data_IF_910751001667
#
_entry.id   IF_910751001667
#
_cell.length_a   1.000
_cell.length_b   1.000
_cell.length_c   1.000
_cell.angle_alpha   90.00
_cell.angle_beta   90.00
_cell.angle_gamma   90.00
#
_symmetry.space_group_name_H-M   'P 1'
#
loop_
_entity.id
_entity.type
_entity.pdbx_description
1 polymer ?
#
# COMPACT_ATOMS: atom_id res chain seq x y z
N UNK A 1 -48.20 -20.06 -5.16
CA UNK A 1 -49.01 -21.19 -5.80
C UNK A 1 -47.07 -21.48 -6.03
N UNK A 2 -47.14 -22.96 -4.84
CA UNK A 2 -46.62 -24.15 -4.98
C UNK A 2 -45.75 -23.65 -5.87
N UNK A 3 -43.99 -24.25 -4.60
CA UNK A 3 -42.95 -24.76 -4.81
C UNK A 3 -42.36 -26.01 -6.01
N UNK A 4 -41.38 -26.15 -6.03
CA UNK A 4 -41.34 -27.78 -6.65
C UNK A 4 -39.37 -27.63 -6.36
N UNK A 5 -39.18 -28.78 -5.38
CA UNK A 5 -37.78 -28.92 -5.31
C UNK A 5 -37.47 -30.48 -5.61
N UNK A 6 -35.93 -29.93 -5.89
CA UNK A 6 -35.19 -31.42 -6.75
C UNK A 6 -34.32 -31.27 -5.88
N UNK A 7 -34.17 -32.91 -5.15
CA UNK A 7 -32.80 -33.04 -5.31
C UNK A 7 -32.74 -34.17 -5.65
N UNK A 8 -30.91 -34.41 -5.93
CA UNK A 8 -30.61 -34.77 -6.69
C UNK A 8 -29.28 -35.72 -5.97
N UNK A 9 -29.59 -37.14 -5.41
CA UNK A 9 -28.77 -37.85 -4.33
C UNK A 9 -27.87 -38.60 -5.51
N UNK A 10 -26.55 -38.62 -5.65
CA UNK A 10 -25.20 -39.14 -6.24
C UNK A 10 -24.96 -39.94 -5.25
N UNK A 11 -24.63 -41.14 -5.72
CA UNK A 11 -24.09 -42.51 -4.63
C UNK A 11 -22.96 -42.98 -4.56
N UNK A 12 -22.51 -43.53 -3.98
CA UNK A 12 -20.68 -43.06 -3.95
C UNK A 12 -20.58 -45.05 -4.93
N UNK A 13 -19.82 -45.16 -5.31
CA UNK A 13 -19.07 -46.42 -5.82
C UNK A 13 -17.50 -46.59 -5.13
N UNK A 14 -17.38 -47.13 -4.33
CA UNK A 14 -15.62 -47.96 -3.95
C UNK A 14 -15.76 -48.86 -5.15
N UNK A 15 -14.35 -49.37 -5.43
CA UNK A 15 -14.12 -50.71 -5.92
C UNK A 15 -12.37 -50.53 -5.32
N UNK A 16 -12.31 -51.23 -4.45
CA UNK A 16 -11.24 -51.89 -4.38
C UNK A 16 -10.86 -52.81 -5.37
N UNK A 17 -9.22 -53.25 -5.39
CA UNK A 17 -8.55 -53.82 -6.37
C UNK A 17 -6.97 -54.24 -6.02
N UNK A 18 -7.01 -55.54 -5.52
CA UNK A 18 -5.96 -55.88 -4.37
C UNK A 18 -5.00 -56.64 -5.59
N UNK A 19 -3.25 -56.33 -5.10
CA UNK A 19 -2.11 -57.07 -5.09
C UNK A 19 -1.88 -58.25 -5.82
N UNK A 20 -0.79 -58.16 -6.17
CA UNK A 20 0.43 -59.62 -5.94
C UNK A 20 1.31 -59.24 -7.52
N UNK A 21 2.57 -59.73 -7.20
CA UNK A 21 3.55 -59.97 -6.61
C UNK A 21 4.90 -60.17 -7.30
N UNK A 22 6.32 -60.30 -6.57
CA UNK A 22 6.76 -61.10 -6.69
C UNK A 22 7.82 -61.56 -7.93
N UNK A 23 8.95 -61.13 -8.21
CA UNK A 23 10.44 -61.66 -7.74
C UNK A 23 11.59 -61.46 -8.33
N UNK A 24 12.94 -61.46 -7.84
CA UNK A 24 13.82 -61.80 -8.41
C UNK A 24 14.95 -61.73 -8.86
N UNK A 25 16.08 -61.23 -7.95
CA UNK A 25 17.12 -61.58 -7.80
C UNK A 25 18.36 -61.58 -9.02
N UNK A 26 19.47 -61.06 -8.88
CA UNK A 26 20.84 -61.38 -8.29
C UNK A 26 21.86 -60.90 -9.22
N UNK A 27 22.78 -60.61 -8.38
CA UNK A 27 24.25 -59.85 -8.29
C UNK A 27 24.74 -60.05 -9.57
N UNK A 28 26.01 -59.13 -9.72
CA UNK A 28 27.48 -59.09 -10.08
C UNK A 28 28.39 -58.24 -10.48
N UNK A 29 28.96 -57.65 -9.71
CA UNK A 29 30.53 -57.03 -9.57
C UNK A 29 31.41 -57.22 -10.94
N UNK A 30 31.97 -56.02 -10.89
CA UNK A 30 33.40 -56.02 -10.85
C UNK A 30 33.54 -54.38 -11.01
N UNK A 31 34.73 -54.13 -10.15
CA UNK A 31 35.64 -52.95 -10.20
C UNK A 31 36.38 -53.43 -11.30
N UNK A 32 36.34 -52.07 -12.02
CA UNK A 32 38.10 -50.78 -12.40
C UNK A 32 38.25 -49.74 -12.38
N UNK A 33 38.85 -49.02 -11.33
CA UNK A 33 39.63 -47.63 -11.56
C UNK A 33 39.87 -46.84 -12.57
N UNK A 34 40.20 -46.08 -13.13
CA UNK A 34 41.23 -44.74 -13.04
C UNK A 34 40.74 -43.88 -14.45
N UNK A 35 40.98 -42.24 -13.77
CA UNK A 35 41.53 -41.28 -14.45
C UNK A 35 41.39 -40.18 -14.85
N UNK A 36 41.90 -39.17 -14.19
CA UNK A 36 41.71 -37.76 -14.74
C UNK A 36 41.63 -37.56 -15.71
N UNK A 37 40.49 -36.03 -15.68
CA UNK A 37 40.70 -35.30 -17.31
C UNK A 37 39.04 -33.81 -16.63
N UNK A 38 39.81 -33.03 -16.13
CA UNK A 38 39.27 -32.37 -15.55
C UNK A 38 38.50 -31.81 -16.55
N UNK A 39 36.98 -31.67 -17.35
CA UNK A 39 36.11 -30.84 -17.76
C UNK A 39 35.51 -29.85 -17.10
N UNK A 40 35.12 -28.71 -17.67
CA UNK A 40 34.78 -27.54 -16.33
C UNK A 40 33.34 -27.83 -17.31
N UNK A 41 32.12 -28.47 -16.95
CA UNK A 41 31.01 -28.82 -17.03
C UNK A 41 30.21 -27.16 -16.49
N UNK A 42 29.86 -27.05 -17.74
CA UNK A 42 29.18 -25.63 -18.00
C UNK A 42 27.61 -26.22 -16.74
N UNK A 43 26.85 -25.86 -15.99
CA UNK A 43 26.00 -26.13 -15.43
C UNK A 43 24.35 -26.40 -16.25
N UNK A 44 24.13 -27.00 -16.67
CA UNK A 44 22.89 -27.69 -17.90
C UNK A 44 21.91 -26.79 -17.04
N UNK A 45 21.18 -25.95 -17.20
CA UNK A 45 20.03 -25.95 -16.98
C UNK A 45 19.19 -27.26 -16.72
N UNK A 46 18.65 -27.57 -16.00
CA UNK A 46 18.02 -29.07 -15.53
C UNK A 46 17.38 -28.80 -16.20
N UNK A 47 16.31 -29.71 -17.02
CA UNK A 47 15.56 -30.29 -18.16
C UNK A 47 14.15 -30.73 -17.37
N UNK A 48 14.33 -30.34 -15.72
CA UNK A 48 13.26 -30.77 -14.97
C UNK A 48 11.89 -29.32 -15.14
N UNK A 49 10.54 -30.32 -15.51
CA UNK A 49 9.45 -29.47 -15.60
C UNK A 49 9.27 -29.42 -14.23
N UNK A 50 9.09 -27.73 -13.97
CA UNK A 50 9.03 -27.22 -12.39
C UNK A 50 7.37 -26.76 -13.04
N UNK A 51 6.33 -26.73 -11.68
CA UNK A 51 4.79 -26.43 -11.36
C UNK A 51 5.08 -25.61 -10.27
N UNK A 52 4.95 -24.34 -10.34
CA UNK A 52 4.51 -23.36 -9.47
C UNK A 52 3.23 -22.64 -9.54
N UNK A 53 2.71 -22.29 -8.10
CA UNK A 53 1.42 -22.39 -7.68
C UNK A 53 1.27 -20.72 -7.25
N UNK A 54 0.58 -19.72 -8.20
CA UNK A 54 0.91 -18.45 -7.58
C UNK A 54 -0.74 -17.99 -7.08
N UNK A 55 -1.21 -17.35 -5.95
CA UNK A 55 -2.33 -17.12 -5.34
C UNK A 55 -2.26 -15.48 -4.94
N UNK A 56 -3.70 -15.08 -5.54
CA UNK A 56 -3.85 -13.61 -5.29
C UNK A 56 -5.39 -13.39 -5.36
N UNK A 57 -5.75 -11.79 -5.01
CA UNK A 57 -7.06 -11.27 -5.26
C UNK A 57 -6.81 -9.85 -6.02
N UNK A 58 -8.09 -9.74 -6.76
CA UNK A 58 -8.09 -8.46 -7.66
C UNK A 58 -9.59 -8.56 -8.42
N UNK A 59 -9.60 -7.50 -8.96
CA UNK A 59 -10.56 -7.18 -9.71
C UNK A 59 -10.18 -7.93 -11.56
N UNK A 60 -11.01 -7.68 -12.31
CA UNK A 60 -10.76 -8.36 -13.77
C UNK A 60 -9.95 -7.85 -14.55
N UNK A 61 -9.28 -6.65 -14.29
CA UNK A 61 -8.15 -5.64 -14.93
C UNK A 61 -6.75 -6.18 -14.32
N UNK A 62 -6.44 -6.58 -12.64
CA UNK A 62 -5.47 -7.17 -12.23
C UNK A 62 -5.78 -8.45 -12.90
N UNK A 63 -6.50 -9.38 -12.91
CA UNK A 63 -6.64 -10.60 -13.07
C UNK A 63 -6.01 -10.79 -14.30
N UNK A 64 -6.46 -10.36 -15.50
CA UNK A 64 -6.02 -10.38 -17.33
C UNK A 64 -4.88 -9.95 -17.19
N UNK A 65 -4.28 -9.09 -16.35
CA UNK A 65 -2.77 -8.17 -16.62
C UNK A 65 -2.19 -9.76 -15.91
N UNK A 66 -2.62 -10.08 -14.97
CA UNK A 66 -1.01 -10.99 -13.84
C UNK A 66 -1.40 -12.59 -15.18
N UNK A 67 -2.22 -12.85 -15.51
CA UNK A 67 -2.14 -13.72 -15.92
C UNK A 67 -1.83 -14.03 -17.45
N UNK A 68 -1.76 -12.09 -18.55
CA UNK A 68 -0.87 -12.39 -19.22
C UNK A 68 0.62 -12.27 -19.40
N UNK A 69 1.00 -11.77 -18.23
CA UNK A 69 2.68 -12.02 -18.10
C UNK A 69 2.83 -12.87 -17.35
N UNK A 70 1.90 -14.13 -16.99
CA UNK A 70 2.43 -15.66 -16.74
C UNK A 70 2.68 -16.77 -18.15
N UNK A 71 1.29 -15.63 -18.89
CA UNK A 71 1.95 -16.75 -20.59
C UNK A 71 3.01 -16.06 -21.07
N UNK A 72 3.74 -15.20 -21.00
CA UNK A 72 4.63 -13.74 -21.26
C UNK A 72 5.49 -14.59 -20.61
N UNK A 73 5.58 -15.32 -19.63
CA UNK A 73 6.98 -15.57 -18.40
C UNK A 73 7.12 -17.34 -18.81
N UNK A 74 6.27 -17.86 -19.38
CA UNK A 74 5.96 -19.69 -19.86
C UNK A 74 6.77 -19.55 -21.18
N UNK A 75 5.82 -18.63 -22.57
CA UNK A 75 6.90 -18.84 -23.42
C UNK A 75 8.38 -18.66 -23.21
N UNK A 76 8.89 -17.49 -22.30
CA UNK A 76 10.27 -17.49 -22.77
C UNK A 76 10.72 -18.56 -21.67
N UNK A 77 10.00 -19.37 -20.72
CA UNK A 77 10.78 -20.56 -19.75
C UNK A 77 10.09 -21.59 -19.97
N UNK A 78 9.78 -22.26 -20.80
CA UNK A 78 8.91 -23.69 -21.14
C UNK A 78 9.14 -24.72 -20.51
N UNK A 79 9.84 -24.55 -19.58
CA UNK A 79 9.97 -25.99 -18.67
C UNK A 79 9.04 -25.05 -17.21
N UNK A 80 8.80 -23.79 -17.18
CA UNK A 80 8.27 -23.34 -15.93
C UNK A 80 6.74 -23.66 -16.25
N UNK A 81 6.04 -23.97 -15.70
CA UNK A 81 4.54 -23.47 -15.47
C UNK A 81 4.09 -23.07 -14.39
N UNK A 82 2.79 -21.97 -14.52
CA UNK A 82 2.31 -21.39 -13.22
C UNK A 82 1.32 -21.51 -13.53
N UNK A 83 0.53 -22.00 -12.02
CA UNK A 83 -0.89 -22.12 -11.56
C UNK A 83 -1.26 -21.22 -11.40
N UNK A 84 -2.70 -20.35 -11.79
CA UNK A 84 -2.83 -19.09 -11.41
C UNK A 84 -4.24 -19.76 -9.89
N UNK A 85 -4.02 -18.50 -9.22
CA UNK A 85 -5.25 -19.25 -7.79
C UNK A 85 -6.15 -18.20 -7.72
N UNK A 86 -6.63 -17.31 -8.04
CA UNK A 86 -7.22 -15.99 -8.13
C UNK A 86 -8.88 -15.93 -7.69
N UNK A 87 -9.26 -14.91 -7.48
CA UNK A 87 -10.71 -14.74 -6.72
C UNK A 87 -10.57 -13.33 -6.11
N UNK A 88 -12.02 -13.45 -5.54
CA UNK A 88 -12.26 -11.94 -4.79
C UNK A 88 -11.18 -12.20 -3.36
N UNK A 89 -11.81 -11.13 -2.56
CA UNK A 89 -11.41 -10.42 -1.46
C UNK A 89 -11.65 -11.67 -0.29
N UNK A 90 -12.91 -11.78 0.04
CA UNK A 90 -13.79 -12.42 0.97
C UNK A 90 -13.12 -13.51 0.87
N UNK A 91 -12.78 -14.35 2.49
CA UNK A 91 -11.96 -14.87 3.20
C UNK A 91 -11.01 -15.29 2.31
N UNK A 92 -9.96 -14.81 1.28
CA UNK A 92 -8.69 -14.83 0.93
C UNK A 92 -8.04 -15.59 1.92
N UNK A 93 -7.53 -14.23 3.35
CA UNK A 93 -6.91 -13.97 4.30
C UNK A 93 -6.50 -15.66 5.39
N UNK A 94 -8.07 -15.78 5.61
CA UNK A 94 -8.72 -16.96 6.19
C UNK A 94 -8.11 -18.32 6.23
N UNK A 95 -8.73 -18.49 4.47
CA UNK A 95 -7.76 -19.32 3.77
C UNK A 95 -6.52 -19.92 3.60
N UNK A 96 -5.34 -18.45 3.71
CA UNK A 96 -4.32 -18.48 3.76
C UNK A 96 -4.03 -18.74 4.97
N UNK A 97 -4.28 -17.80 6.09
CA UNK A 97 -3.81 -18.65 7.22
C UNK A 97 -3.94 -19.82 7.37
N UNK A 98 -5.17 -20.84 7.00
CA UNK A 98 -5.34 -21.85 7.34
C UNK A 98 -3.99 -22.88 6.28
N UNK A 99 -4.18 -22.30 4.81
CA UNK A 99 -3.28 -23.28 4.21
C UNK A 99 -1.37 -22.56 4.74
N UNK A 100 -0.98 -21.40 5.25
CA UNK A 100 0.24 -21.33 6.10
C UNK A 100 0.63 -22.40 7.01
N UNK A 101 -0.22 -22.74 8.06
CA UNK A 101 -0.08 -23.28 8.84
C UNK A 101 -0.06 -24.68 8.85
N UNK A 102 -0.89 -25.02 7.83
CA UNK A 102 -0.50 -26.71 7.20
C UNK A 102 0.27 -27.34 6.39
N UNK A 103 1.27 -26.08 5.85
CA UNK A 103 2.23 -26.24 4.55
C UNK A 103 1.56 -26.39 3.10
N UNK A 104 0.46 -26.08 2.83
CA UNK A 104 -0.51 -26.01 1.42
C UNK A 104 -0.70 -25.17 1.05
N UNK A 105 -0.06 -23.55 1.53
CA UNK A 105 -0.01 -22.53 0.42
C UNK A 105 0.44 -22.71 -0.91
N UNK A 106 0.31 -21.78 -1.40
CA UNK A 106 0.97 -21.78 -2.92
C UNK A 106 1.96 -21.17 -2.82
N UNK A 107 3.03 -21.43 -3.93
CA UNK A 107 4.27 -20.88 -3.63
C UNK A 107 5.12 -20.06 -3.59
N UNK A 108 3.69 -18.72 -4.47
CA UNK A 108 3.81 -17.29 -4.36
C UNK A 108 2.61 -16.78 -3.95
N UNK A 109 2.39 -16.21 -3.00
CA UNK A 109 0.79 -15.55 -2.14
C UNK A 109 1.40 -14.04 -2.21
N UNK A 110 0.00 -13.34 -2.44
CA UNK A 110 0.36 -12.34 -2.21
C UNK A 110 -0.91 -11.86 -0.95
N UNK A 111 -0.13 -10.84 0.12
CA UNK A 111 -0.52 -10.58 1.33
C UNK A 111 -0.74 -9.11 1.52
N UNK A 112 -2.50 -8.72 2.23
CA UNK A 112 -2.59 -7.58 2.65
C UNK A 112 -1.36 -7.34 3.58
N UNK A 113 -0.68 -5.93 3.52
CA UNK A 113 0.53 -5.36 4.30
C UNK A 113 0.08 -5.50 5.51
N UNK A 114 -1.43 -5.06 5.98
CA UNK A 114 -1.86 -5.38 7.37
C UNK A 114 -1.91 -6.31 8.07
N UNK A 115 -2.10 -7.39 7.08
CA UNK A 115 -1.82 -8.90 8.02
C UNK A 115 -0.70 -9.57 7.85
N UNK A 116 0.43 -9.02 7.02
CA UNK A 116 1.55 -9.71 6.72
C UNK A 116 2.19 -9.93 7.77
N UNK A 117 2.60 -8.63 8.63
CA UNK A 117 3.20 -8.79 10.29
C UNK A 117 2.95 -10.24 11.01
N UNK A 118 1.33 -10.47 10.89
CA UNK A 118 0.82 -11.23 11.72
C UNK A 118 1.82 -13.19 11.29
N UNK A 119 1.36 -12.73 10.40
CA UNK A 119 2.02 -13.89 9.31
C UNK A 119 3.66 -14.54 9.82
N UNK A 120 4.27 -13.09 9.50
CA UNK A 120 5.55 -13.39 10.00
C UNK A 120 6.13 -12.77 11.30
N UNK A 121 5.17 -13.50 12.58
CA UNK A 121 5.76 -13.50 13.81
C UNK A 121 5.04 -14.67 14.20
N UNK A 122 3.90 -15.12 13.88
CA UNK A 122 3.30 -16.24 13.92
C UNK A 122 4.12 -17.57 13.50
N UNK A 123 4.99 -17.47 12.41
CA UNK A 123 5.53 -18.51 11.85
C UNK A 123 6.96 -18.07 10.90
N UNK A 124 7.91 -19.17 10.58
CA UNK A 124 8.76 -18.83 9.55
C UNK A 124 8.24 -19.15 7.81
N UNK A 125 7.31 -18.80 7.95
CA UNK A 125 6.25 -19.17 6.80
C UNK A 125 7.16 -18.50 5.15
N UNK A 126 7.65 -17.53 5.02
CA UNK A 126 8.22 -17.01 3.68
C UNK A 126 10.25 -16.57 3.41
N UNK A 127 10.48 -17.34 2.63
CA UNK A 127 11.80 -17.14 2.19
C UNK A 127 12.23 -15.32 2.51
N UNK A 128 13.68 -15.57 2.33
CA UNK A 128 14.27 -14.08 2.27
C UNK A 128 14.81 -14.08 0.92
N UNK A 129 14.12 -13.21 0.54
CA UNK A 129 14.72 -12.62 -1.17
C UNK A 129 15.96 -12.43 -1.65
N UNK A 130 16.81 -12.24 -0.10
CA UNK A 130 18.31 -11.64 -0.40
C UNK A 130 19.03 -13.12 -0.18
N UNK A 131 19.02 -13.75 0.20
CA UNK A 131 19.23 -15.43 -0.02
C UNK A 131 19.22 -16.02 -1.45
N UNK A 132 18.40 -14.79 -2.47
CA UNK A 132 18.35 -15.68 -3.92
C UNK A 132 18.43 -14.83 -4.89
N UNK A 133 18.61 -14.48 -6.28
CA UNK A 133 19.31 -14.13 -7.24
C UNK A 133 17.86 -12.55 -7.59
N UNK A 134 17.25 -12.08 -6.74
CA UNK A 134 16.14 -11.09 -6.89
C UNK A 134 16.74 -10.12 -6.91
N UNK A 135 17.00 -9.40 -8.11
CA UNK A 135 17.41 -7.59 -8.42
C UNK A 135 16.27 -7.45 -7.58
N UNK A 136 16.75 -6.39 -6.41
CA UNK A 136 15.74 -5.46 -5.71
C UNK A 136 16.85 -3.81 -6.51
N UNK A 137 17.47 -3.58 -7.54
CA UNK A 137 17.75 -2.46 -7.98
C UNK A 137 16.77 -1.12 -8.47
N UNK A 138 15.46 -1.61 -8.71
CA UNK A 138 14.78 -0.77 -9.33
C UNK A 138 13.75 -0.04 -8.17
N UNK A 139 13.88 -0.78 -6.96
CA UNK A 139 13.23 -0.29 -5.45
C UNK A 139 14.17 1.15 -4.80
N UNK A 140 12.61 1.86 -4.65
CA UNK A 140 14.04 2.89 -3.56
C UNK A 140 14.25 1.86 -1.91
N UNK A 141 15.44 2.08 -1.19
CA UNK A 141 15.45 1.44 -0.35
C UNK A 141 14.86 1.83 1.06
N UNK A 142 14.98 3.43 0.85
CA UNK A 142 13.55 3.55 2.31
C UNK A 142 12.53 2.96 2.11
N UNK A 143 11.69 2.55 0.88
CA UNK A 143 10.65 2.65 0.56
C UNK A 143 10.73 0.95 0.98
N UNK A 144 11.67 0.38 0.19
CA UNK A 144 11.78 -1.15 0.66
C UNK A 144 12.10 -2.00 1.62
N UNK A 145 12.91 -0.99 2.53
CA UNK A 145 12.97 -0.99 3.87
C UNK A 145 11.67 -1.37 4.99
N UNK A 146 11.19 -1.10 4.52
CA UNK A 146 9.53 -0.65 5.71
C UNK A 146 9.17 -2.47 5.76
N UNK A 147 8.93 -2.25 7.38
CA UNK A 147 8.27 -3.72 7.48
C UNK A 147 7.23 -4.06 7.31
N UNK A 148 6.37 -2.81 6.80
CA UNK A 148 4.72 -2.82 6.03
C UNK A 148 5.17 -2.57 4.70
N UNK A 149 6.12 -3.04 3.88
CA UNK A 149 6.23 -3.19 2.77
C UNK A 149 7.53 -4.57 2.47
N UNK A 150 7.53 -5.21 3.71
CA UNK A 150 7.85 -6.61 3.60
C UNK A 150 9.12 -6.96 4.33
N UNK A 151 9.38 -6.38 4.81
CA UNK A 151 11.25 -5.93 5.48
C UNK A 151 11.00 -6.43 6.77
N UNK A 152 11.23 -7.42 7.39
CA UNK A 152 11.27 -8.11 9.15
C UNK A 152 12.79 -8.58 9.00
N UNK A 153 13.44 -7.71 9.96
CA UNK A 153 14.50 -7.77 11.28
C UNK A 153 16.02 -8.11 9.87
N UNK A 154 15.86 -7.02 9.28
CA UNK A 154 16.64 -6.84 7.69
C UNK A 154 16.74 -7.80 6.49
N UNK A 155 15.27 -9.02 6.93
CA UNK A 155 15.19 -9.73 5.76
C UNK A 155 14.52 -9.24 5.10
N UNK A 156 14.52 -9.72 3.92
CA UNK A 156 12.93 -9.20 2.89
C UNK A 156 12.54 -10.32 2.48
N UNK A 157 11.13 -10.36 3.10
CA UNK A 157 10.10 -11.54 3.49
C UNK A 157 8.84 -11.30 2.33
N UNK A 158 9.12 -9.99 1.90
CA UNK A 158 7.99 -9.80 0.38
C UNK A 158 8.42 -8.77 -0.33
N UNK A 159 8.00 -8.70 -1.59
CA UNK A 159 7.95 -7.23 -2.25
C UNK A 159 6.65 -6.60 -2.23
N UNK A 160 6.92 -5.33 -2.35
CA UNK A 160 5.49 -4.01 -2.43
C UNK A 160 5.10 -4.25 -4.17
N UNK A 161 3.72 -4.53 -3.96
CA UNK A 161 3.03 -4.60 -5.42
C UNK A 161 2.77 -3.39 -5.98
N UNK A 162 2.67 -2.05 -5.12
CA UNK A 162 2.47 -0.69 -5.49
C UNK A 162 3.28 0.70 -4.51
N UNK A 163 2.95 2.00 -4.89
CA UNK A 163 2.80 2.82 -3.81
C UNK A 163 1.82 3.56 -3.68
N UNK A 164 1.32 3.34 -2.24
CA UNK A 164 0.09 3.95 -1.89
C UNK A 164 0.74 5.06 -0.88
N UNK A 165 0.31 6.76 -0.53
CA UNK A 165 1.16 7.13 -0.15
C UNK A 165 0.56 9.02 -0.25
N UNK A 166 0.58 9.78 0.86
CA UNK A 166 -0.15 10.71 0.48
C UNK A 166 0.63 12.04 -0.52
N UNK A 167 0.29 13.02 -1.02
CA UNK A 167 1.29 14.21 -1.24
C UNK A 167 0.59 15.33 -1.14
N UNK A 168 1.29 16.69 -1.71
CA UNK A 168 0.08 18.25 -1.83
C UNK A 168 0.53 18.42 -3.08
N UNK A 169 -0.54 18.28 -4.03
CA UNK A 169 -1.32 19.03 -5.35
C UNK A 169 -1.25 20.16 -5.40
N UNK A 170 -0.14 20.75 -5.76
CA UNK A 170 0.11 22.76 -5.82
C UNK A 170 -0.55 23.02 -6.90
N UNK A 171 -1.39 23.97 -6.92
CA UNK A 171 -1.49 25.11 -8.58
C UNK A 171 -0.43 25.86 -8.24
N UNK A 172 0.14 25.63 -9.25
CA UNK A 172 1.78 26.28 -9.33
C UNK A 172 1.19 27.51 -10.04
N UNK A 173 0.45 27.70 -10.10
CA UNK A 173 0.17 29.43 -10.96
C UNK A 173 -0.57 30.20 -10.46
N UNK A 174 -1.12 29.84 -9.27
CA UNK A 174 -1.71 30.40 -8.02
C UNK A 174 -0.67 30.92 -6.87
N UNK A 175 0.28 29.67 -6.67
CA UNK A 175 1.13 29.43 -5.42
C UNK A 175 2.20 30.85 -5.81
N UNK A 176 2.99 30.66 -6.71
CA UNK A 176 3.57 31.67 -7.74
C UNK A 176 2.93 33.37 -7.54
N UNK A 177 1.80 33.73 -7.94
CA UNK A 177 1.08 34.67 -8.17
C UNK A 177 0.86 35.47 -6.42
N UNK A 178 0.90 34.35 -5.65
CA UNK A 178 0.83 34.75 -4.26
C UNK A 178 1.93 34.70 -3.09
N UNK A 179 3.39 34.30 -4.15
CA UNK A 179 4.19 34.08 -3.27
C UNK A 179 4.57 33.38 -2.53
N UNK A 180 4.05 31.77 -2.94
CA UNK A 180 4.22 30.81 -2.01
C UNK A 180 5.19 29.88 -2.93
N UNK A 181 6.18 28.87 -2.05
CA UNK A 181 6.93 28.46 -2.42
C UNK A 181 6.39 26.63 -1.55
N UNK A 182 5.90 25.97 -1.95
CA UNK A 182 5.74 24.17 -1.55
C UNK A 182 6.49 23.33 -1.91
N UNK A 183 7.90 24.05 -2.78
CA UNK A 183 9.11 22.79 -2.64
C UNK A 183 10.10 22.66 -2.18
N UNK A 184 9.94 23.52 -1.26
CA UNK A 184 10.36 23.84 -0.15
C UNK A 184 9.97 23.14 1.22
N UNK A 185 10.90 22.68 2.22
CA UNK A 185 10.65 22.26 3.78
C UNK A 185 9.63 23.70 4.12
N UNK A 186 8.55 23.31 4.95
CA UNK A 186 7.96 24.05 5.43
C UNK A 186 7.08 23.39 6.49
N UNK A 187 6.84 24.31 7.97
CA UNK A 187 6.33 23.77 9.21
C UNK A 187 4.75 23.95 9.13
N UNK A 188 3.79 22.89 10.04
CA UNK A 188 2.20 23.42 10.35
C UNK A 188 1.99 25.06 10.33
N UNK A 189 2.94 25.53 11.31
CA UNK A 189 2.68 26.87 11.67
C UNK A 189 3.11 27.91 10.44
N UNK A 190 4.24 27.76 9.26
CA UNK A 190 4.05 28.07 8.02
C UNK A 190 3.30 27.93 7.35
N UNK A 191 2.35 26.53 7.07
CA UNK A 191 1.02 26.83 6.67
C UNK A 191 0.28 27.45 6.80
N UNK A 192 -0.37 27.89 7.79
CA UNK A 192 -1.49 28.68 8.65
C UNK A 192 -0.62 30.61 8.01
N UNK A 193 0.81 30.73 7.66
CA UNK A 193 1.07 31.84 7.46
C UNK A 193 0.68 31.50 5.44
N UNK A 194 0.81 31.01 5.05
CA UNK A 194 0.34 31.09 3.85
C UNK A 194 -1.23 30.65 3.53
N UNK A 195 -1.73 30.20 4.34
CA UNK A 195 -3.42 30.43 4.22
C UNK A 195 -3.81 32.18 4.55
N UNK A 196 -2.93 32.83 5.45
CA UNK A 196 -3.31 34.17 5.88
C UNK A 196 -3.02 34.96 4.33
N UNK A 197 -1.94 34.31 3.32
CA UNK A 197 -1.39 35.44 2.13
C UNK A 197 -2.34 34.73 1.37
N UNK A 198 -3.11 34.22 1.10
CA UNK A 198 -4.22 33.27 0.04
C UNK A 198 -5.43 34.77 0.55
N UNK A 199 -6.03 34.67 1.80
CA UNK A 199 -6.85 35.12 2.15
C UNK A 199 -7.19 36.74 1.82
N UNK A 200 -5.77 37.16 2.05
CA UNK A 200 -5.44 38.49 1.95
C UNK A 200 -5.43 39.07 0.38
N UNK A 201 -5.16 38.12 -0.65
CA UNK A 201 -4.77 37.62 -1.69
C UNK A 201 -6.29 37.98 -2.77
N UNK A 202 -6.96 36.96 -2.01
CA UNK A 202 -8.08 37.29 -2.47
C UNK A 202 -8.75 35.98 -1.55
N UNK A 203 -10.28 36.89 -0.74
CA UNK A 203 -11.20 36.61 0.13
C UNK A 203 -12.48 35.66 -0.18
N UNK A 204 -11.96 34.90 -1.42
CA UNK A 204 -12.88 34.19 -1.69
C UNK A 204 -12.61 32.77 -2.17
N UNK A 205 -10.80 32.89 -1.77
CA UNK A 205 -10.07 31.68 -2.00
C UNK A 205 -9.52 31.03 -0.58
N UNK A 206 -8.96 29.54 -0.83
CA UNK A 206 -8.48 28.89 0.42
C UNK A 206 -7.15 28.38 0.35
N UNK A 207 -6.03 28.25 0.87
CA UNK A 207 -4.61 27.50 0.53
C UNK A 207 -5.33 25.69 0.20
N UNK A 208 -6.09 25.23 1.37
CA UNK A 208 -6.25 23.85 1.53
C UNK A 208 -7.88 23.39 1.05
N UNK A 209 -7.65 22.75 -0.26
CA UNK A 209 -8.77 21.68 -0.74
C UNK A 209 -8.61 20.72 0.44
N UNK A 210 -10.00 20.42 1.62
CA UNK A 210 -9.95 19.19 2.12
C UNK A 210 -11.08 19.39 3.02
N UNK A 211 -11.59 18.31 3.10
CA UNK A 211 -12.66 18.11 4.03
C UNK A 211 -12.38 17.04 5.59
N UNK A 212 -13.90 16.84 6.24
CA UNK A 212 -12.99 16.25 7.81
C UNK A 212 -12.36 15.06 7.64
N UNK A 213 -12.49 14.34 6.58
CA UNK A 213 -11.85 12.91 6.28
C UNK A 213 -10.32 13.09 5.93
N UNK A 214 -10.04 14.44 5.09
CA UNK A 214 -8.78 14.68 4.75
C UNK A 214 -8.40 15.25 5.56
N UNK A 215 -8.85 15.94 7.22
CA UNK A 215 -8.30 16.63 7.41
C UNK A 215 -7.77 16.01 8.69
N UNK A 216 -8.56 14.75 9.02
CA UNK A 216 -8.22 13.44 10.00
C UNK A 216 -7.00 12.88 9.00
N UNK A 217 -7.25 12.32 8.24
CA UNK A 217 -6.21 11.25 7.93
C UNK A 217 -4.70 12.36 7.38
N UNK A 218 -5.05 12.94 6.97
CA UNK A 218 -3.58 14.17 6.02
C UNK A 218 -3.27 15.32 7.09
N UNK A 219 -4.05 15.90 8.27
CA UNK A 219 -3.48 16.47 9.63
C UNK A 219 -3.35 15.82 11.13
N UNK A 220 -4.58 15.43 11.48
CA UNK A 220 -4.76 14.45 13.13
C UNK A 220 -3.95 13.62 12.92
N UNK A 221 -3.89 12.75 12.17
CA UNK A 221 -2.86 11.90 12.61
C UNK A 221 -1.39 12.46 12.05
N UNK A 222 -1.00 12.50 11.39
CA UNK A 222 0.23 12.75 10.76
C UNK A 222 1.42 13.92 11.68
N UNK A 223 0.26 15.42 12.30
CA UNK A 223 0.41 16.21 13.29
C UNK A 223 0.72 15.92 14.51
N UNK A 224 -0.30 14.62 15.03
CA UNK A 224 -0.07 13.72 15.94
C UNK A 224 1.31 13.11 15.89
N UNK A 225 1.53 11.97 15.31
CA UNK A 225 2.61 11.24 14.93
C UNK A 225 3.80 12.17 15.44
N UNK A 226 3.64 13.32 14.94
CA UNK A 226 5.04 13.79 14.90
C UNK A 226 5.41 14.69 16.53
N UNK A 227 3.96 15.05 16.82
CA UNK A 227 3.62 15.56 18.16
C UNK A 227 4.59 14.66 19.44
N UNK A 228 3.98 13.56 19.18
CA UNK A 228 4.02 12.34 20.13
C UNK A 228 5.25 11.70 19.89
N UNK A 229 5.78 11.48 18.80
CA UNK A 229 7.39 11.00 18.68
C UNK A 229 6.90 9.56 18.19
N UNK A 230 5.65 9.00 17.76
CA UNK A 230 5.44 7.51 17.69
C UNK A 230 3.47 7.32 17.19
N UNK A 231 2.93 5.97 17.45
CA UNK A 231 1.27 6.10 16.87
C UNK A 231 1.01 6.04 18.15
N UNK A 232 -0.68 6.41 17.41
CA UNK A 232 -1.78 6.90 18.57
C UNK A 232 -1.81 5.94 19.28
N UNK A 233 -1.77 4.32 19.00
CA UNK A 233 -2.19 3.33 19.65
C UNK A 233 -0.61 2.31 19.80
N UNK A 234 0.17 2.17 20.94
CA UNK A 234 0.47 0.70 21.18
C UNK A 234 0.03 -0.19 20.34
N UNK A 235 0.83 -0.69 19.23
CA UNK A 235 0.14 -2.00 18.07
C UNK A 235 -0.12 -3.13 19.30
N UNK A 236 1.34 -3.88 20.31
CA UNK A 236 1.32 -5.03 20.73
C UNK A 236 0.95 -4.49 22.25
N UNK A 237 1.22 -3.47 22.79
CA UNK A 237 0.36 -3.17 24.33
C UNK A 237 -1.36 -3.01 23.76
N UNK A 238 -2.07 -2.57 22.99
CA UNK A 238 -2.61 -1.64 22.53
C UNK A 238 -3.67 -0.87 23.29
N UNK A 239 -2.91 -0.36 23.97
CA UNK A 239 -2.96 0.83 24.52
C UNK A 239 -2.88 2.45 24.04
N UNK A 240 -3.67 3.52 24.15
CA UNK A 240 -3.61 4.54 23.60
C UNK A 240 -2.15 5.33 24.30
N UNK A 241 -1.57 5.51 23.37
CA UNK A 241 -0.46 6.79 23.68
C UNK A 241 -0.86 8.25 23.74
N UNK A 242 -1.98 8.78 22.87
CA UNK A 242 -2.36 10.19 22.89
C UNK A 242 -2.73 10.73 24.56
N UNK A 243 -2.44 11.61 25.10
CA UNK A 243 -3.25 12.09 26.56
C UNK A 243 -4.36 13.21 25.93
N UNK A 244 -5.26 13.68 26.64
CA UNK A 244 -6.31 14.63 26.22
C UNK A 244 -5.29 16.15 25.96
N UNK A 245 -4.18 16.11 26.83
CA UNK A 245 -3.43 17.58 26.32
C UNK A 245 -2.78 17.10 24.95
N UNK A 246 -2.19 16.31 24.45
CA UNK A 246 -1.57 16.16 23.11
C UNK A 246 -2.70 15.76 22.15
N UNK A 247 -3.91 15.23 22.21
CA UNK A 247 -5.09 15.45 21.36
C UNK A 247 -5.72 17.13 20.80
N UNK A 248 -5.88 17.59 22.72
CA UNK A 248 -6.41 19.23 22.54
C UNK A 248 -5.25 20.24 21.80
N UNK A 249 -4.10 19.89 21.73
CA UNK A 249 -2.68 20.60 20.65
C UNK A 249 -2.89 20.30 19.50
N UNK A 250 -3.22 19.01 18.71
CA UNK A 250 -3.43 18.81 17.71
C UNK A 250 -5.22 19.64 16.77
N UNK A 251 -6.07 19.78 18.05
CA UNK A 251 -6.98 19.97 17.70
C UNK A 251 -7.38 21.72 17.60
N UNK A 252 -6.32 22.33 18.48
CA UNK A 252 -6.12 23.91 18.53
C UNK A 252 -5.67 23.90 17.15
N UNK A 253 -4.44 23.24 16.68
CA UNK A 253 -4.50 23.43 15.49
C UNK A 253 -5.76 23.27 14.19
N UNK A 254 -6.32 22.32 14.45
CA UNK A 254 -7.40 21.93 12.83
C UNK A 254 -8.56 23.26 13.45
N UNK A 255 -8.97 23.62 14.60
CA UNK A 255 -9.71 25.08 14.76
C UNK A 255 -8.88 25.95 14.62
N UNK A 256 -7.68 26.55 14.52
CA UNK A 256 -7.06 27.52 13.84
C UNK A 256 -6.88 27.54 12.16
N UNK A 257 -7.05 26.18 11.44
CA UNK A 257 -7.21 26.29 10.10
C UNK A 257 -8.33 26.65 9.47
N UNK A 258 -9.62 26.51 10.51
CA UNK A 258 -11.08 26.75 10.14
C UNK A 258 -11.25 28.10 10.34
N UNK A 259 -10.62 29.21 11.66
CA UNK A 259 -10.30 29.98 12.42
C UNK A 259 -9.63 31.39 11.01
N UNK A 260 -8.41 30.72 10.66
CA UNK A 260 -7.49 31.78 9.98
C UNK A 260 -8.10 31.18 8.75
N UNK A 261 -9.61 30.55 8.40
CA UNK A 261 -10.57 30.22 6.83
C UNK A 261 -8.53 29.68 6.01
N UNK A 262 -7.76 28.87 6.42
CA UNK A 262 -7.03 28.12 5.90
C UNK A 262 -7.71 27.01 4.99
N UNK A 263 -8.79 26.64 5.22
CA UNK A 263 -9.88 25.84 4.72
C UNK A 263 -11.27 26.22 4.39
N UNK A 264 -11.80 25.40 3.57
CA UNK A 264 -13.41 26.59 3.34
C UNK A 264 -14.02 25.76 4.40
N UNK A 265 -14.97 26.45 5.10
CA UNK A 265 -15.99 26.74 6.42
C UNK A 265 -16.71 24.98 6.23
N UNK A 266 -16.44 24.22 7.35
CA UNK A 266 -17.05 22.86 7.92
C UNK A 266 -18.69 22.67 7.28
N UNK A 267 -19.40 23.68 7.14
CA UNK A 267 -20.46 23.43 6.31
C UNK A 267 -20.20 23.35 5.10
N UNK A 268 -19.95 24.23 4.45
CA UNK A 268 -19.16 23.79 3.10
C UNK A 268 -18.66 22.75 2.55
N UNK A 269 -17.99 22.05 3.70
CA UNK A 269 -17.16 21.19 3.42
C UNK A 269 -18.08 19.71 3.13
N UNK A 270 -19.40 19.68 4.35
CA UNK A 270 -20.04 18.53 4.66
C UNK A 270 -20.61 18.34 3.07
N UNK A 271 -20.59 18.87 2.02
CA UNK A 271 -20.83 18.74 0.54
C UNK A 271 -20.34 17.60 -0.04
N UNK A 272 -19.20 17.56 0.22
CA UNK A 272 -18.13 16.88 -0.56
C UNK A 272 -17.29 16.16 0.58
N UNK A 273 -17.87 14.31 0.81
CA UNK A 273 -17.67 13.95 1.87
C UNK A 273 -16.50 12.75 0.94
N UNK A 274 -16.20 11.78 1.94
CA UNK A 274 -14.78 10.99 1.82
C UNK A 274 -13.95 11.34 0.47
N UNK A 275 -13.58 10.31 -0.71
CA UNK A 275 -12.77 10.91 -1.72
C UNK A 275 -13.22 11.80 -2.82
N UNK A 276 -14.18 12.71 -2.71
CA UNK A 276 -14.81 13.66 -3.55
C UNK A 276 -14.13 14.86 -3.68
N UNK A 277 -12.89 15.30 -3.46
CA UNK A 277 -12.81 16.65 -3.06
C UNK A 277 -12.12 16.76 -4.92
N UNK A 278 -12.10 15.98 -5.89
CA UNK A 278 -12.01 16.29 -7.73
C UNK A 278 -13.62 16.99 -7.44
N UNK A 279 -14.52 16.95 -7.11
CA UNK A 279 -16.31 17.18 -7.36
C UNK A 279 -16.54 18.78 -6.83
N UNK A 280 -15.26 19.01 -6.19
CA UNK A 280 -15.33 20.53 -5.16
C UNK A 280 -15.50 21.38 -5.99
N UNK A 281 -16.86 22.32 -5.70
CA UNK A 281 -16.72 23.57 -7.05
C UNK A 281 -15.94 24.47 -7.02
N UNK A 282 -15.04 24.64 -5.76
CA UNK A 282 -14.00 25.83 -5.71
C UNK A 282 -13.01 25.04 -6.30
N UNK A 283 -12.29 23.76 -5.52
CA UNK A 283 -10.88 23.05 -6.86
C UNK A 283 -11.70 23.06 -8.08
N UNK A 284 -12.55 23.22 -8.69
CA UNK A 284 -13.19 22.91 -10.21
C UNK A 284 -12.75 24.34 -10.47
N UNK A 285 -13.14 25.37 -10.17
CA UNK A 285 -13.14 27.31 -10.25
C UNK A 285 -11.99 27.39 -9.92
N UNK A 286 -10.86 26.84 -9.33
CA UNK A 286 -9.28 27.12 -9.62
C UNK A 286 -9.35 28.72 -8.34
N UNK A 287 -10.16 27.53 -6.95
CA UNK A 287 -9.89 29.20 -5.94
C UNK A 287 -9.78 28.22 -4.40
N UNK A 288 -8.23 26.98 -4.82
CA UNK A 288 -7.29 26.25 -4.20
C UNK A 288 -6.30 26.57 -4.45
N UNK A 289 -5.10 26.71 -3.17
CA UNK A 289 -4.29 26.74 -3.79
C UNK A 289 -3.28 25.90 -3.77
N UNK A 290 -3.94 24.70 -2.52
CA UNK A 290 -3.13 23.58 -2.65
C UNK A 290 -4.30 22.46 -2.08
N UNK A 291 -4.41 21.07 -2.41
CA UNK A 291 -4.72 20.06 -1.82
C UNK A 291 -3.99 18.41 -1.41
N UNK A 292 -4.01 18.54 -0.22
CA UNK A 292 -3.23 17.42 0.44
C UNK A 292 -4.63 15.99 -0.27
N UNK A 293 -3.54 15.18 -0.79
CA UNK A 293 -4.18 14.21 -1.72
C UNK A 293 -3.27 12.57 -1.59
N UNK A 294 -4.37 11.77 -1.77
CA UNK A 294 -3.47 10.40 -2.27
C UNK A 294 -2.57 10.17 -3.24
N UNK A 295 -1.91 9.34 -3.41
CA UNK A 295 -1.12 9.61 -5.00
C UNK A 295 -2.00 9.11 -6.15
N UNK A 296 -2.72 8.29 -5.77
CA UNK A 296 -3.41 7.63 -6.67
C UNK A 296 -5.08 8.60 -7.01
N UNK A 297 -4.90 9.53 -6.08
CA UNK A 297 -6.31 10.67 -6.81
C UNK A 297 -5.55 11.79 -6.91
N UNK A 298 -4.15 11.98 -7.37
CA UNK A 298 -3.44 13.14 -8.42
C UNK A 298 -4.02 13.13 -9.67
N UNK A 299 -4.61 12.62 -10.81
CA UNK A 299 -5.07 12.41 -12.08
C UNK A 299 -6.29 12.54 -12.01
N UNK A 300 -7.60 12.38 -11.14
CA UNK A 300 -8.68 12.93 -11.25
C UNK A 300 -8.78 14.23 -10.80
N UNK A 301 -7.59 14.59 -9.82
CA UNK A 301 -7.76 16.07 -9.35
C UNK A 301 -7.04 17.22 -10.19
N UNK A 302 -5.92 16.55 -11.13
CA UNK A 302 -5.81 17.66 -12.02
C UNK A 302 -6.88 17.59 -13.42
N UNK A 303 -7.33 16.24 -13.36
CA UNK A 303 -8.87 16.74 -14.66
C UNK A 303 -9.48 17.28 -14.12
N UNK A 304 -10.25 17.45 -12.79
CA UNK A 304 -11.40 18.25 -12.63
C UNK A 304 -11.46 19.68 -12.85
N UNK A 305 -9.63 20.16 -12.73
CA UNK A 305 -9.27 21.56 -12.80
C UNK A 305 -8.00 21.86 -14.19
N UNK A 306 -8.24 21.28 -15.75
CA UNK A 306 -7.28 21.31 -16.39
C UNK A 306 -6.19 22.12 -16.69
N UNK A 307 -7.12 23.36 -16.81
CA UNK A 307 -6.66 25.18 -16.89
C UNK A 307 -5.50 25.24 -15.91
N UNK A 308 -4.81 24.31 -15.17
CA UNK A 308 -3.98 24.77 -14.09
C UNK A 308 -2.75 24.27 -14.13
N UNK A 309 -1.65 24.97 -13.39
CA UNK A 309 -0.38 24.08 -14.08
C UNK A 309 -0.43 23.75 -12.51
N UNK A 310 -0.03 22.63 -12.50
CA UNK A 310 0.41 21.76 -11.80
C UNK A 310 1.84 21.22 -10.73
N UNK A 311 1.78 21.41 -9.84
CA UNK A 311 3.23 20.88 -9.24
C UNK A 311 3.20 20.24 -8.16
N UNK A 312 3.99 19.09 -7.64
CA UNK A 312 3.90 18.51 -6.25
C UNK A 312 4.80 18.85 -4.83
N UNK A 313 4.00 19.04 -4.25
CA UNK A 313 4.80 19.95 -3.07
C UNK A 313 5.34 19.35 -1.80
N UNK A 314 6.33 19.67 -1.37
CA UNK A 314 6.54 18.94 0.23
C UNK A 314 5.12 18.62 0.76
N UNK A 315 5.18 18.16 1.96
CA UNK A 315 4.55 17.73 3.18
C UNK A 315 5.31 18.51 4.68
N UNK A 316 3.81 19.36 5.14
CA UNK A 316 4.74 20.16 6.63
C UNK A 316 5.26 19.09 7.32
N UNK A 317 6.06 19.81 8.23
CA UNK A 317 6.76 18.76 9.11
C UNK A 317 6.64 20.01 10.68
N UNK A 318 6.93 19.50 11.90
CA UNK A 318 7.09 19.87 13.07
C UNK A 318 8.61 19.77 13.28
N UNK A 319 9.51 20.99 13.97
CA UNK A 319 10.52 21.50 13.64
C UNK A 319 10.95 20.15 15.09
N UNK A 320 12.01 19.39 14.47
CA UNK A 320 12.60 18.91 15.09
C UNK A 320 12.17 17.28 15.70
N UNK A 321 10.78 16.86 14.80
CA UNK A 321 10.07 15.89 14.83
C UNK A 321 10.83 14.70 15.32
N UNK A 322 11.03 13.62 15.82
CA UNK A 322 11.88 12.03 15.55
C UNK A 322 11.00 11.16 14.53
N UNK A 323 9.50 11.42 14.48
CA UNK A 323 8.52 10.64 13.93
C UNK A 323 8.32 11.29 12.92
N UNK A 324 8.47 10.82 11.84
CA UNK A 324 7.94 12.10 10.36
C UNK A 324 6.61 12.29 10.05
N UNK A 325 6.27 11.55 10.55
CA UNK A 325 4.14 11.55 10.56
C UNK A 325 3.77 10.34 9.49
N UNK A 326 4.20 11.45 7.84
CA UNK A 326 4.10 10.83 6.57
C UNK A 326 4.72 9.60 6.31
N UNK A 327 3.41 8.54 6.06
CA UNK A 327 4.41 7.23 5.45
C UNK A 327 3.53 6.55 4.46
N UNK A 328 4.49 6.13 3.96
CA UNK A 328 3.74 5.60 2.42
C UNK A 328 3.98 3.81 2.67
N UNK A 329 3.21 3.42 2.10
CA UNK A 329 2.41 1.43 2.38
C UNK A 329 2.58 1.23 0.93
N UNK A 330 2.52 -0.24 0.55
CA UNK A 330 2.36 -0.94 -0.47
C UNK A 330 0.85 -1.41 0.05
N UNK A 331 -0.02 -1.54 -1.19
CA UNK A 331 -1.59 -1.90 -1.33
C UNK A 331 -1.38 -3.00 -1.12
N UNK A 332 -0.45 -4.14 -1.56
CA UNK A 332 -0.14 -5.84 -1.47
C UNK A 332 1.34 -5.89 -1.38
N UNK A 333 1.47 -6.95 -0.51
CA UNK A 333 2.79 -7.51 -0.84
C UNK A 333 2.80 -8.81 -1.30
N UNK A 334 3.70 -9.36 -2.36
CA UNK A 334 3.89 -10.56 -2.57
C UNK A 334 5.23 -11.81 -2.26
N UNK A 335 5.04 -12.19 -1.42
CA UNK A 335 6.31 -13.69 -1.01
C UNK A 335 5.76 -14.72 -1.34
N UNK A 336 7.24 -15.22 -1.29
CA UNK A 336 7.22 -16.75 -1.86
C UNK A 336 7.40 -17.73 -0.44
N UNK A 337 6.75 -19.03 -0.56
CA UNK A 337 6.45 -19.44 0.88
C UNK A 337 7.53 -20.56 1.17
N UNK A 338 7.87 -20.68 2.01
CA UNK A 338 9.14 -21.79 2.47
C UNK A 338 9.04 -23.31 1.82
N UNK A 339 7.35 -23.49 2.19
CA UNK A 339 7.10 -24.77 1.13
C UNK A 339 7.11 -24.94 -0.37
N UNK A 340 7.98 -23.65 -0.95
CA UNK A 340 7.93 -24.05 -2.39
C UNK A 340 9.33 -24.44 -2.08
N UNK A 341 9.02 -25.92 -3.60
CA UNK A 341 10.15 -27.53 -3.71
C UNK A 341 11.27 -26.00 -4.90
N UNK A 342 10.72 -25.25 -5.28
CA UNK A 342 11.51 -24.94 -6.22
C UNK A 342 11.90 -23.39 -6.30
N UNK A 343 12.23 -22.53 -5.05
CA UNK A 343 12.43 -21.14 -4.63
C UNK A 343 13.35 -20.10 -5.92
N UNK A 344 13.97 -20.94 -6.54
CA UNK A 344 15.08 -20.33 -7.13
C UNK A 344 13.89 -20.19 -8.76
N UNK A 345 13.20 -20.84 -9.39
CA UNK A 345 12.62 -20.61 -10.32
C UNK A 345 11.56 -19.60 -10.13
N UNK A 346 10.61 -19.57 -8.55
CA UNK A 346 9.86 -18.60 -8.36
C UNK A 346 10.90 -17.15 -8.02
N UNK A 347 11.46 -17.35 -7.77
CA UNK A 347 12.57 -15.56 -7.27
C UNK A 347 12.61 -15.27 -9.19
N UNK A 348 12.84 -16.20 -10.26
CA UNK A 348 13.26 -16.01 -11.52
C UNK A 348 11.83 -15.43 -12.15
N UNK A 349 10.75 -15.79 -11.84
CA UNK A 349 9.23 -15.47 -11.72
C UNK A 349 9.20 -14.34 -11.59
N UNK A 350 9.22 -13.71 -10.60
CA UNK A 350 9.38 -12.65 -9.82
C UNK A 350 10.69 -11.50 -10.35
N UNK A 351 11.67 -12.15 -10.77
CA UNK A 351 12.20 -11.04 -11.30
C UNK A 351 11.82 -10.43 -12.41
N UNK A 352 10.94 -11.46 -13.35
CA UNK A 352 10.25 -11.10 -14.79
C UNK A 352 9.28 -10.37 -14.57
N UNK A 353 8.54 -10.23 -13.10
CA UNK A 353 7.57 -9.89 -12.65
C UNK A 353 7.33 -8.54 -12.66
N UNK A 354 9.16 -7.89 -11.99
CA UNK A 354 9.29 -6.64 -11.69
C UNK A 354 10.28 -6.33 -12.07
N UNK A 355 10.82 -6.48 -13.34
CA UNK A 355 11.84 -6.28 -14.13
C UNK A 355 11.92 -6.33 -15.06
N UNK A 356 11.23 -6.99 -16.12
CA UNK A 356 10.97 -7.14 -18.08
C UNK A 356 9.99 -5.99 -17.96
N UNK A 357 10.78 -5.66 -19.26
CA UNK A 357 10.01 -4.35 -19.88
C UNK A 357 8.79 -4.94 -20.27
N UNK A 358 7.96 -6.20 -20.60
CA UNK A 358 7.34 -6.83 -21.58
C UNK A 358 6.02 -6.71 -20.29
N UNK A 359 6.99 -7.58 -19.04
CA UNK A 359 5.73 -7.75 -18.26
C UNK A 359 5.63 -6.90 -17.39
N UNK A 360 6.44 -5.51 -17.07
CA UNK A 360 5.81 -3.96 -16.84
C UNK A 360 5.10 -3.37 -17.76
N UNK A 361 5.30 -3.48 -18.58
CA UNK A 361 4.39 -2.80 -20.04
C UNK A 361 2.89 -3.33 -19.68
N UNK A 362 2.40 -5.07 -19.35
CA UNK A 362 1.56 -5.22 -19.51
C UNK A 362 0.77 -5.13 -18.27
N UNK A 363 1.42 -4.96 -16.89
CA UNK A 363 0.89 -5.06 -15.75
C UNK A 363 0.73 -3.27 -15.53
N UNK A 364 1.00 -2.42 -16.28
CA UNK A 364 0.99 -1.23 -15.97
C UNK A 364 0.79 -0.58 -14.06
N UNK A 365 -0.48 0.48 -14.30
CA UNK A 365 -0.67 0.30 -12.95
C UNK A 365 -2.17 -0.25 -11.99
N UNK A 366 -2.57 -1.59 -12.73
CA UNK A 366 -3.33 -2.32 -12.12
C UNK A 366 -3.37 -2.59 -11.02
N UNK A 367 -2.23 -2.78 -10.13
CA UNK A 367 -1.89 -2.94 -8.36
C UNK A 367 -2.02 -1.35 -8.23
N UNK A 368 -2.01 -0.62 -8.15
CA UNK A 368 -1.85 0.73 -7.61
C UNK A 368 -0.29 1.82 -8.73
N UNK A 369 0.14 2.56 -8.03
CA UNK A 369 1.17 3.45 -8.56
C UNK A 369 2.37 2.25 -8.65
N UNK A 370 3.16 2.27 -9.44
CA UNK A 370 3.84 0.77 -9.26
C UNK A 370 5.41 1.10 -8.63
N UNK A 371 6.09 -0.16 -7.88
CA UNK A 371 6.92 0.11 -6.57
C UNK A 371 7.83 0.44 -7.50
N UNK A 372 8.19 0.01 -8.23
CA UNK A 372 9.80 0.46 -9.23
C UNK A 372 9.89 1.59 -10.09
N UNK A 373 10.82 2.55 -9.55
CA UNK A 373 11.10 3.37 -10.77
C UNK A 373 11.26 3.29 -11.91
N UNK A 374 11.98 2.24 -12.54
CA UNK A 374 11.67 1.43 -13.92
C UNK A 374 10.03 1.21 -14.52
N UNK A 375 9.16 0.80 -13.51
CA UNK A 375 7.71 0.26 -13.65
C UNK A 375 7.00 2.06 -13.94
N UNK A 376 7.40 2.93 -13.15
CA UNK A 376 6.64 4.06 -12.92
C UNK A 376 6.90 4.73 -14.23
N UNK A 377 8.40 4.80 -14.87
CA UNK A 377 8.61 5.45 -16.41
C UNK A 377 8.30 4.89 -17.62
N UNK A 378 8.04 3.45 -17.10
CA UNK A 378 7.44 2.42 -18.24
C UNK A 378 5.71 3.55 -18.63
N UNK A 379 5.49 3.14 -17.34
CA UNK A 379 3.65 4.21 -17.34
C UNK A 379 3.94 5.23 -18.01
N UNK A 380 4.43 6.08 -17.40
CA UNK A 380 4.60 7.22 -17.74
C UNK A 380 5.07 7.28 -19.40
N UNK A 381 5.63 6.34 -19.99
CA UNK A 381 6.32 6.80 -21.60
C UNK A 381 5.33 6.07 -22.23
N UNK A 382 4.11 5.13 -21.83
CA UNK A 382 2.74 5.01 -22.70
C UNK A 382 1.73 5.66 -21.92
N UNK A 383 1.88 7.01 -21.05
CA UNK A 383 0.70 7.73 -21.07
C UNK A 383 0.11 7.25 -20.04
N UNK A 384 0.18 6.11 -19.08
CA UNK A 384 -0.94 5.14 -18.04
C UNK A 384 -0.70 5.97 -16.99
N UNK A 385 0.60 6.80 -16.55
CA UNK A 385 0.40 7.51 -16.01
C UNK A 385 0.99 9.37 -15.76
N UNK A 386 0.71 9.82 -15.34
CA UNK A 386 1.26 11.68 -15.66
C UNK A 386 2.51 11.28 -14.87
N UNK A 387 3.12 12.42 -15.29
CA UNK A 387 4.31 13.15 -14.76
C UNK A 387 4.31 13.54 -13.56
N UNK A 388 3.59 14.05 -13.02
CA UNK A 388 2.76 14.82 -11.56
C UNK A 388 2.09 13.48 -10.68
N UNK A 389 1.46 12.20 -11.00
CA UNK A 389 1.60 11.56 -10.52
C UNK A 389 3.15 10.61 -10.23
N UNK A 390 3.61 10.53 -11.15
CA UNK A 390 4.91 9.66 -10.77
C UNK A 390 5.92 10.72 -9.63
N UNK A 391 6.19 12.75 -10.05
CA UNK A 391 6.60 13.38 -8.91
C UNK A 391 5.88 12.74 -7.79
N UNK A 392 4.58 12.54 -7.34
CA UNK A 392 4.13 12.50 -6.09
C UNK A 392 4.38 11.08 -5.41
N UNK A 393 4.84 9.73 -6.73
CA UNK A 393 5.32 8.64 -6.07
C UNK A 393 6.53 8.96 -5.72
N UNK A 394 7.57 8.97 -6.38
CA UNK A 394 8.52 9.67 -5.74
C UNK A 394 8.85 9.95 -3.88
N UNK A 395 8.01 11.53 -3.98
CA UNK A 395 7.65 11.87 -2.54
C UNK A 395 7.36 11.24 -1.48
N UNK A 396 6.09 10.65 -1.90
CA UNK A 396 5.61 9.06 -0.77
C UNK A 396 6.92 8.09 -0.58
N UNK A 397 7.35 7.75 -1.72
CA UNK A 397 8.51 6.86 -1.47
C UNK A 397 9.59 7.10 -0.54
N UNK A 398 9.82 8.68 -0.51
CA UNK A 398 10.63 8.95 -0.37
C UNK A 398 10.18 9.22 1.76
N UNK A 399 9.24 9.31 1.81
CA UNK A 399 8.82 9.19 3.05
C UNK A 399 9.22 8.34 4.17
N UNK A 400 9.53 8.65 5.52
CA UNK A 400 10.08 7.91 6.43
C UNK A 400 9.48 7.53 7.45
N UNK A 401 8.35 8.31 7.70
CA UNK A 401 7.17 8.11 8.98
C UNK A 401 6.54 6.50 8.90
N UNK A 402 6.06 6.18 10.21
CA UNK A 402 5.22 5.55 11.01
C UNK A 402 4.14 5.35 9.95
N UNK A 403 3.72 4.97 9.33
CA UNK A 403 2.39 3.88 8.78
C UNK A 403 0.87 4.34 10.31
N UNK A 404 0.40 4.41 10.21
CA UNK A 404 -1.03 4.63 11.12
C UNK A 404 -1.11 3.10 11.99
N UNK A 405 -1.24 2.92 13.26
CA UNK A 405 -1.83 1.47 13.68
C UNK A 405 -3.02 0.97 13.32
N UNK A 406 -3.40 -0.20 13.54
CA UNK A 406 -4.50 -1.04 12.71
C UNK A 406 -5.79 -0.43 13.65
N UNK A 407 -5.40 -0.24 14.84
CA UNK A 407 -6.48 0.40 15.80
C UNK A 407 -7.06 1.73 15.23
N UNK A 408 -6.42 2.53 15.46
CA UNK A 408 -6.29 4.03 14.19
C UNK A 408 -6.92 4.19 13.24
N UNK A 409 -6.34 2.76 12.40
CA UNK A 409 -7.41 2.59 10.74
C UNK A 409 -8.67 2.17 10.85
N UNK A 410 -9.26 1.78 12.31
CA UNK A 410 -10.17 1.37 12.40
C UNK A 410 -11.38 2.41 11.72
N UNK A 411 -12.39 1.72 10.78
CA UNK A 411 -13.41 2.40 10.83
C UNK A 411 -13.72 3.46 12.03
N UNK A 412 -14.04 2.43 13.16
CA UNK A 412 -14.80 3.08 14.34
C UNK A 412 -13.66 4.15 14.83
N UNK A 413 -12.40 4.05 15.04
CA UNK A 413 -11.35 5.11 15.56
C UNK A 413 -11.64 6.48 14.50
N UNK A 414 -11.64 6.03 13.22
CA UNK A 414 -11.56 7.12 12.61
C UNK A 414 -12.69 8.09 12.47
N UNK A 415 -14.62 7.50 12.67
CA UNK A 415 -15.55 7.98 12.84
C UNK A 415 -15.25 9.05 13.93
N UNK A 416 -15.30 8.37 15.33
CA UNK A 416 -14.72 8.93 16.19
C UNK A 416 -14.02 10.66 16.21
N UNK A 417 -13.16 10.30 15.17
CA UNK A 417 -12.17 11.31 14.39
C UNK A 417 -12.81 12.46 13.78
N UNK A 418 -13.56 12.02 12.71
CA UNK A 418 -14.40 12.40 11.87
C UNK A 418 -15.32 13.59 13.03
N UNK A 419 -16.21 12.87 13.42
CA UNK A 419 -17.10 13.49 14.57
C UNK A 419 -16.70 14.56 14.97
N UNK A 420 -15.31 14.58 15.74
CA UNK A 420 -14.40 15.41 16.18
C UNK A 420 -14.15 16.81 15.31
N UNK A 421 -13.40 16.69 14.40
CA UNK A 421 -13.15 17.63 13.60
C UNK A 421 -13.98 18.29 13.04
N UNK A 422 -15.39 17.52 12.79
CA UNK A 422 -16.81 18.69 12.45
C UNK A 422 -17.35 19.32 13.16
N UNK A 423 -16.95 18.84 14.43
CA UNK A 423 -17.88 19.63 15.24
C UNK A 423 -16.98 20.80 15.77
N UNK A 424 -15.45 20.67 16.29
CA UNK A 424 -14.56 21.47 15.87
C UNK A 424 -15.18 22.68 14.84
N UNK A 425 -15.55 21.98 13.51
CA UNK A 425 -15.22 22.93 12.50
C UNK A 425 -16.62 23.45 12.24
N UNK A 426 -17.45 23.51 12.98
CA UNK A 426 -18.62 24.46 13.39
C UNK A 426 -18.91 25.18 14.47
N UNK A 427 -18.18 24.84 15.25
CA UNK A 427 -17.78 25.63 16.52
C UNK A 427 -18.80 24.66 17.80
N UNK A 428 -18.97 23.38 17.66
CA UNK A 428 -20.14 23.31 18.25
C UNK A 428 -19.67 22.48 19.59
N UNK A 429 -17.90 22.69 19.23
CA UNK A 429 -17.31 22.27 20.74
C UNK A 429 -15.90 22.97 20.57
N UNK A 430 -15.19 22.70 21.67
CA UNK A 430 -14.08 23.72 21.81
C UNK A 430 -12.97 22.64 21.49
N UNK A 431 -11.88 22.71 21.04
CA UNK A 431 -10.78 21.69 21.58
C UNK A 431 -10.35 20.78 22.21
N UNK A 432 -10.60 21.59 23.08
CA UNK A 432 -10.39 20.66 24.81
C UNK A 432 -11.71 19.90 24.84
N UNK A 433 -13.31 20.43 24.93
CA UNK A 433 -13.83 19.44 25.12
C UNK A 433 -14.16 18.28 23.82
N UNK A 434 -13.70 18.15 22.87
CA UNK A 434 -13.64 17.63 21.53
C UNK A 434 -11.84 16.64 21.95
N UNK A 435 -11.47 17.05 22.56
CA UNK A 435 -9.95 16.18 22.90
C UNK A 435 -10.72 15.26 23.90
N UNK A 436 -11.15 15.92 25.11
CA UNK A 436 -11.55 14.91 26.38
C UNK A 436 -12.72 13.76 26.10
N UNK A 437 -13.61 14.11 25.22
CA UNK A 437 -14.51 13.19 24.22
C UNK A 437 -13.48 12.08 23.53
N UNK A 438 -12.99 12.73 22.40
CA UNK A 438 -12.47 11.50 21.93
C UNK A 438 -11.22 10.74 22.23
N UNK A 439 -10.76 11.05 23.42
CA UNK A 439 -10.15 10.24 24.61
C UNK A 439 -10.39 9.58 25.13
N UNK A 440 -11.37 9.48 25.82
CA UNK A 440 -12.50 8.58 26.52
C UNK A 440 -13.12 7.56 25.67
N UNK A 441 -13.37 8.02 24.48
CA UNK A 441 -13.91 6.88 22.75
C UNK A 441 -12.94 5.92 22.80
N UNK A 442 -11.68 6.49 22.44
CA UNK A 442 -10.59 6.02 21.73
C UNK A 442 -10.29 4.72 22.71
N UNK A 443 -10.14 5.25 23.68
CA UNK A 443 -9.86 4.46 25.02
C UNK A 443 -10.73 2.85 25.69
N UNK A 444 -11.84 3.04 25.25
CA UNK A 444 -12.58 1.87 24.98
C UNK A 444 -12.42 1.04 23.44
N UNK A 445 -12.02 1.47 22.68
CA UNK A 445 -11.23 0.35 21.65
C UNK A 445 -9.97 -0.34 22.25
N UNK A 446 -9.41 -0.28 23.52
CA UNK A 446 -8.14 -0.83 23.74
C UNK A 446 -8.20 -2.35 24.23
N UNK A 447 -9.31 -2.77 23.58
CA UNK A 447 -9.58 -4.30 24.42
C UNK A 447 -9.67 -5.75 23.06
#
# INVERSE_FOLDING_TARGET
MKKKLVSVVLAAAVAAGTLAGCGGSSTKDSTQAASAGGEITDKSSSDEDITLRFAWWGGDERNEATLKVIEQFEAAHPNITIEAEYGGSDGYHDKLATQLASGTAADIVQVDPEVFPTYVTTGDYFIDYKDYDMDLSNFDENYISLEINGRYDGKQLGLPTGISGSGMLVNKDLADAIGIDFTKPYTWDDMIEMGKKVRAYDDSMYLLCANKEYLVNMVVFNYGKQLLGKTFFDADAKTLNLTEDDLKTVYEYVKQLYDEEVVAPASYQASYTGDSLQSDTNWIAGKYVAAPTYISTIDVMVAANPEANYVMGQLPALDGAVEKGWASNTPQVIAITKTCEHPEAAVEFMNYFYNDDTALETLGATRSVPPTEKARKICSDKGILSEITMEGADIAAAMGGTPNDKISSSQESKTILFDSVETIGYGASTPEEAAADTINLLSGLEQ
#
